data_IF_892473256737
#
_entry.id   IF_892473256737
#
_cell.length_a   1.000
_cell.length_b   1.000
_cell.length_c   1.000
_cell.angle_alpha   90.00
_cell.angle_beta   90.00
_cell.angle_gamma   90.00
#
_symmetry.space_group_name_H-M   'P 1'
#
loop_
_entity.id
_entity.type
_entity.pdbx_description
1 polymer ?
#
# COMPACT_ATOMS: atom_id res chain seq x y z
N UNK A 1 -8.79 6.68 -31.35
CA UNK A 1 -8.80 6.07 -31.02
C UNK A 1 -9.62 6.29 -28.75
N UNK A 2 -10.57 5.64 -28.57
CA UNK A 2 -10.64 6.27 -27.22
C UNK A 2 -10.25 5.28 -26.49
N UNK A 3 -9.45 6.38 -25.29
CA UNK A 3 -8.19 5.23 -24.52
C UNK A 3 -9.32 4.38 -23.39
N UNK A 4 -9.55 3.00 -23.15
CA UNK A 4 -9.81 2.71 -22.22
C UNK A 4 -10.21 3.30 -21.19
N UNK A 5 -11.24 3.36 -20.63
CA UNK A 5 -11.52 3.62 -19.08
C UNK A 5 -11.19 2.51 -18.40
N UNK A 6 -10.13 3.40 -17.27
CA UNK A 6 -9.77 2.37 -16.54
C UNK A 6 -10.56 3.32 -14.57
N UNK A 7 -10.39 2.51 -13.66
CA UNK A 7 -10.69 2.93 -12.44
C UNK A 7 -8.95 2.72 -11.80
N UNK A 8 -8.91 4.13 -10.93
CA UNK A 8 -8.02 3.80 -9.78
C UNK A 8 -8.39 3.11 -8.82
N UNK A 9 -8.65 2.76 -7.81
CA UNK A 9 -9.10 2.24 -6.13
C UNK A 9 -7.85 2.94 -5.32
N UNK A 10 -7.49 3.80 -4.68
CA UNK A 10 -6.65 4.41 -3.67
C UNK A 10 -7.60 3.66 -2.35
N UNK A 11 -6.67 3.18 -1.65
CA UNK A 11 -6.97 2.74 -0.16
C UNK A 11 -5.79 2.65 0.73
N UNK A 12 -5.90 3.66 1.59
CA UNK A 12 -5.28 3.76 2.65
C UNK A 12 -5.45 2.37 4.00
N UNK A 13 -4.23 2.24 4.53
CA UNK A 13 -3.58 0.97 5.48
C UNK A 13 -5.25 1.59 6.57
N UNK A 14 -5.72 0.95 7.16
CA UNK A 14 -6.68 0.71 8.57
C UNK A 14 -6.05 1.17 9.42
N UNK A 15 -6.53 1.44 11.13
CA UNK A 15 -6.00 2.27 11.96
C UNK A 15 -5.13 1.39 12.28
N UNK A 16 -4.15 2.21 12.99
CA UNK A 16 -2.30 1.38 13.85
C UNK A 16 -2.41 1.49 15.00
N UNK A 17 -1.90 0.24 15.69
CA UNK A 17 -1.55 0.08 16.86
C UNK A 17 -1.38 1.18 17.68
N UNK A 18 -0.02 2.03 16.79
CA UNK A 18 0.84 3.26 17.47
C UNK A 18 -0.61 4.82 17.37
N UNK A 19 -1.40 4.14 17.09
CA UNK A 19 -2.57 5.55 17.12
C UNK A 19 -3.28 5.69 18.32
N UNK A 20 -3.44 4.56 19.11
CA UNK A 20 -4.22 4.18 20.02
C UNK A 20 -3.18 3.95 21.37
N UNK A 21 -2.21 3.22 21.10
CA UNK A 21 -0.69 3.05 22.09
C UNK A 21 0.05 3.96 21.59
N UNK A 22 0.19 4.96 22.80
CA UNK A 22 1.24 6.08 22.47
C UNK A 22 2.14 5.91 22.47
N UNK A 23 2.62 4.77 23.68
CA UNK A 23 3.83 4.10 24.03
C UNK A 23 4.59 3.01 23.18
N UNK A 24 3.91 2.40 22.18
CA UNK A 24 4.20 1.40 21.54
C UNK A 24 5.41 1.25 20.71
N UNK A 25 5.87 2.79 20.20
CA UNK A 25 7.15 3.39 19.92
C UNK A 25 8.16 3.11 20.53
N UNK A 26 8.01 2.91 21.86
CA UNK A 26 8.82 2.87 22.95
C UNK A 26 9.44 1.54 23.05
N UNK A 27 8.60 0.72 22.68
CA UNK A 27 8.87 -1.11 22.55
C UNK A 27 8.87 -1.85 21.50
N UNK A 28 8.74 -1.01 19.99
CA UNK A 28 8.68 -1.82 19.01
C UNK A 28 10.32 -1.51 18.52
N UNK A 29 10.67 -3.12 17.81
CA UNK A 29 11.55 -3.15 17.26
C UNK A 29 12.12 -2.51 16.12
N UNK A 30 11.25 -1.85 15.33
CA UNK A 30 10.57 -1.46 14.06
C UNK A 30 9.69 -0.02 14.71
N UNK A 31 9.85 1.39 15.20
CA UNK A 31 8.82 2.19 15.33
C UNK A 31 7.82 2.80 13.83
N UNK A 32 8.45 2.60 12.96
CA UNK A 32 7.64 3.20 11.89
C UNK A 32 7.18 2.12 11.21
N UNK A 33 7.15 1.00 11.39
CA UNK A 33 6.20 0.10 10.82
C UNK A 33 5.26 -0.51 11.81
N UNK A 34 4.43 0.49 12.66
CA UNK A 34 2.95 -0.79 13.09
C UNK A 34 2.12 -1.30 12.63
N UNK A 35 1.78 -2.37 13.12
CA UNK A 35 1.05 -3.52 12.41
C UNK A 35 -0.73 -2.33 12.54
N UNK A 36 -1.60 -2.98 12.68
CA UNK A 36 -3.12 -2.73 12.35
C UNK A 36 -3.12 -3.27 13.82
N UNK A 37 -4.48 -2.05 14.34
CA UNK A 37 -5.18 -2.37 15.47
C UNK A 37 -6.42 -3.52 15.15
N UNK A 38 -7.05 -3.80 15.93
CA UNK A 38 -8.11 -4.89 16.06
C UNK A 38 -9.31 -4.53 15.47
N UNK A 39 -9.61 -2.73 15.61
CA UNK A 39 -10.36 -2.32 14.74
C UNK A 39 -9.95 -1.77 13.24
N UNK A 40 -8.53 -1.65 12.98
CA UNK A 40 -8.27 -1.48 11.90
C UNK A 40 -8.03 -2.48 10.89
N UNK A 41 -8.16 -3.70 11.65
CA UNK A 41 -8.53 -5.59 11.01
C UNK A 41 -10.25 -5.02 10.47
N UNK A 42 -10.50 -4.73 11.29
CA UNK A 42 -12.24 -4.60 11.34
C UNK A 42 -12.66 -3.75 10.02
N UNK A 43 -11.46 -2.67 10.03
CA UNK A 43 -12.36 -1.40 9.02
C UNK A 43 -11.94 -2.20 7.79
N UNK A 44 -10.72 -2.78 7.70
CA UNK A 44 -10.32 -3.73 6.04
C UNK A 44 -10.85 -4.47 5.77
N UNK A 45 -12.00 -5.12 6.63
CA UNK A 45 -12.60 -6.27 5.86
C UNK A 45 -14.12 -5.58 5.87
N UNK A 46 -14.37 -4.96 6.54
CA UNK A 46 -15.97 -4.01 6.05
C UNK A 46 -15.50 -2.97 4.51
N UNK A 47 -13.71 -2.48 4.10
CA UNK A 47 -14.04 -2.43 2.42
C UNK A 47 -13.62 -3.21 1.73
N UNK A 48 -13.48 -4.43 2.10
CA UNK A 48 -13.07 -5.96 1.73
C UNK A 48 -15.19 -6.35 1.10
N UNK A 49 -15.82 -6.32 1.91
CA UNK A 49 -17.26 -6.35 1.91
C UNK A 49 -17.59 -6.05 1.01
N UNK A 50 -17.42 -4.26 1.03
CA UNK A 50 -18.11 -3.03 0.04
C UNK A 50 -17.36 -3.62 -1.79
N UNK A 51 -15.96 -4.18 -1.49
CA UNK A 51 -15.47 -4.25 -2.84
C UNK A 51 -15.52 -5.47 -3.37
N UNK A 52 -16.30 -6.95 -2.92
CA UNK A 52 -16.41 -8.03 -2.85
C UNK A 52 -16.54 -8.73 -4.50
N UNK A 53 -17.62 -7.43 -4.94
CA UNK A 53 -18.55 -7.79 -6.28
C UNK A 53 -17.55 -6.78 -7.71
N UNK A 54 -16.74 -5.78 -7.02
CA UNK A 54 -15.70 -4.90 -8.16
C UNK A 54 -14.80 -5.58 -8.54
N UNK A 55 -14.88 -5.73 -9.88
CA UNK A 55 -13.64 -6.63 -11.43
C UNK A 55 -12.20 -6.06 -10.75
N UNK A 56 -11.49 -6.65 -10.10
CA UNK A 56 -10.23 -6.24 -9.85
C UNK A 56 -9.08 -6.64 -10.60
N UNK A 57 -8.44 -6.27 -11.34
CA UNK A 57 -7.44 -7.23 -11.99
C UNK A 57 -5.87 -7.31 -11.11
N UNK A 58 -5.36 -6.11 -10.42
CA UNK A 58 -4.42 -5.90 -9.70
C UNK A 58 -4.81 -5.49 -8.61
N UNK A 59 -3.89 -5.68 -7.87
CA UNK A 59 -3.58 -5.46 -6.60
C UNK A 59 -2.18 -4.77 -6.06
N UNK A 60 -1.69 -4.10 -5.91
CA UNK A 60 -0.22 -3.00 -5.57
C UNK A 60 0.00 -2.72 -4.46
N UNK A 61 0.90 -3.14 -3.39
CA UNK A 61 0.59 -2.74 -1.88
C UNK A 61 1.75 -2.00 -1.36
N UNK A 62 1.73 -1.29 -0.34
CA UNK A 62 3.13 -0.99 0.21
C UNK A 62 4.18 -1.80 0.98
N UNK A 63 4.82 -1.92 1.18
CA UNK A 63 5.58 -3.27 1.77
C UNK A 63 5.35 -2.85 3.25
N UNK A 64 5.02 -1.82 3.89
CA UNK A 64 4.64 -1.76 5.46
C UNK A 64 3.59 -2.42 6.14
N UNK A 65 4.19 -2.97 7.13
CA UNK A 65 3.01 -4.01 7.60
C UNK A 65 1.34 -4.05 7.50
N UNK A 66 1.31 -2.51 8.15
CA UNK A 66 -0.15 -2.08 7.89
C UNK A 66 -0.78 -1.95 6.60
N UNK A 67 -0.32 -1.76 5.67
CA UNK A 67 -0.49 -1.90 4.38
C UNK A 67 -0.85 -3.40 3.68
N UNK A 68 0.03 -4.38 4.09
CA UNK A 68 0.07 -5.64 4.00
C UNK A 68 -0.97 -6.42 4.68
N UNK A 69 -1.28 -6.09 6.29
CA UNK A 69 -2.41 -6.85 6.95
C UNK A 69 -4.41 -6.17 6.57
N UNK A 70 -3.85 -4.91 6.08
CA UNK A 70 -4.91 -4.42 5.39
C UNK A 70 -5.62 -4.64 3.87
N UNK A 71 -4.50 -5.02 3.06
CA UNK A 71 -4.66 -6.13 1.85
C UNK A 71 -5.03 -7.73 2.00
N UNK A 72 -4.53 -7.84 3.12
CA UNK A 72 -5.03 -9.37 3.50
C UNK A 72 -6.27 -9.62 3.87
N UNK A 73 -6.46 -8.65 4.77
CA UNK A 73 -8.11 -9.03 5.33
C UNK A 73 -9.32 -8.65 4.36
N UNK A 74 -8.70 -7.16 3.37
CA UNK A 74 -9.68 -7.44 2.03
C UNK A 74 -10.14 -8.05 1.23
N UNK A 75 -8.92 -8.88 0.78
CA UNK A 75 -9.04 -9.67 0.04
C UNK A 75 -9.51 -11.20 0.48
N UNK A 76 -9.39 -11.29 1.81
CA UNK A 76 -9.78 -12.26 2.68
C UNK A 76 -11.46 -12.49 2.72
N UNK A 77 -12.17 -11.22 2.25
CA UNK A 77 -13.47 -11.46 2.07
C UNK A 77 -14.13 -11.75 0.13
N UNK A 78 -13.06 -11.89 -0.58
CA UNK A 78 -13.13 -12.36 -2.23
C UNK A 78 -13.33 -13.83 -2.49
N UNK A 79 -14.18 -14.40 -3.01
CA UNK A 79 -14.41 -15.60 -3.17
C UNK A 79 -12.89 -15.75 -4.03
N UNK A 80 -12.20 -15.28 -5.22
CA UNK A 80 -11.36 -15.15 -6.00
C UNK A 80 -10.53 -14.29 -6.01
N UNK A 81 -9.73 -14.05 -4.63
CA UNK A 81 -8.72 -12.96 -4.84
C UNK A 81 -7.49 -12.70 -5.31
N UNK A 82 -7.52 -11.16 -6.24
CA UNK A 82 -6.25 -11.57 -7.18
C UNK A 82 -4.65 -11.85 -6.57
N UNK A 83 -3.81 -11.72 -7.12
CA UNK A 83 -2.23 -11.69 -7.06
C UNK A 83 -2.18 -9.93 -6.24
N UNK A 84 -1.16 -9.87 -5.09
CA UNK A 84 -0.62 -9.13 -4.18
C UNK A 84 0.74 -8.54 -4.71
N UNK A 85 1.09 -7.71 -5.67
CA UNK A 85 2.30 -7.14 -5.90
C UNK A 85 2.87 -5.81 -4.72
N UNK A 86 4.26 -6.36 -4.50
CA UNK A 86 4.75 -5.20 -3.84
C UNK A 86 5.27 -4.21 -4.24
N UNK A 87 5.65 -3.06 -4.15
CA UNK A 87 6.04 -1.73 -4.52
C UNK A 87 6.49 -0.72 -3.35
N UNK A 88 7.84 -0.66 -3.28
CA UNK A 88 8.51 0.19 -2.24
C UNK A 88 8.16 1.16 -2.53
N UNK A 89 8.13 1.91 -3.76
CA UNK A 89 7.40 3.05 -4.37
C UNK A 89 6.46 3.42 -3.53
N UNK A 90 5.64 3.16 -3.51
CA UNK A 90 3.81 2.71 -2.55
C UNK A 90 4.35 3.38 -0.83
N UNK A 91 5.80 3.07 -0.75
CA UNK A 91 6.46 3.42 0.92
C UNK A 91 6.05 4.77 1.17
N UNK A 92 5.56 5.14 2.58
CA UNK A 92 5.18 6.85 2.90
C UNK A 92 6.38 7.41 2.78
N UNK A 93 6.49 8.87 3.60
CA UNK A 93 7.23 9.95 3.10
C UNK A 93 9.09 8.85 4.21
N UNK A 94 9.42 9.13 3.49
CA UNK A 94 11.18 8.61 4.08
C UNK A 94 11.62 9.71 5.29
N UNK A 95 11.02 11.02 5.22
CA UNK A 95 10.98 11.94 6.74
C UNK A 95 10.47 11.61 8.09
N UNK A 96 9.85 10.67 7.39
CA UNK A 96 9.60 10.24 9.13
C UNK A 96 9.56 9.10 8.82
N UNK A 97 10.43 8.33 8.51
CA UNK A 97 10.90 6.75 8.87
C UNK A 97 12.26 6.70 9.55
N UNK A 98 12.35 5.48 9.68
CA UNK A 98 14.42 5.08 10.46
C UNK A 98 14.44 5.14 9.07
N UNK A 99 16.10 5.00 9.24
CA UNK A 99 17.17 4.99 8.19
C UNK A 99 17.98 3.55 8.78
N UNK A 100 17.83 2.72 7.59
CA UNK A 100 16.99 2.48 6.30
C UNK A 100 15.24 2.46 7.01
N UNK A 101 14.22 2.50 6.40
CA UNK A 101 12.96 2.42 6.44
C UNK A 101 12.43 0.63 7.04
N UNK A 102 12.09 0.74 8.33
CA UNK A 102 11.56 -0.38 8.54
C UNK A 102 10.35 -1.14 8.25
N UNK A 103 11.01 -2.13 6.92
CA UNK A 103 9.79 -2.78 6.13
C UNK A 103 10.12 -4.35 6.31
N UNK A 104 9.09 -5.38 6.32
CA UNK A 104 9.55 -6.47 6.64
C UNK A 104 10.35 -7.35 5.18
N UNK A 105 10.85 -8.52 5.59
CA UNK A 105 11.50 -9.16 4.48
C UNK A 105 10.56 -9.71 3.79
N UNK A 106 10.43 -10.03 2.28
CA UNK A 106 9.28 -11.09 1.37
C UNK A 106 8.83 -12.14 2.17
N UNK A 107 10.20 -12.66 2.96
CA UNK A 107 9.61 -13.73 3.78
C UNK A 107 8.24 -13.76 4.63
N UNK A 108 8.84 -12.32 5.37
CA UNK A 108 7.51 -11.90 6.22
C UNK A 108 6.01 -11.65 5.82
N UNK A 109 6.54 -10.82 4.66
CA UNK A 109 5.14 -10.38 3.82
C UNK A 109 4.27 -11.47 3.62
N UNK A 110 4.78 -12.66 2.87
CA UNK A 110 4.50 -14.24 2.25
C UNK A 110 3.28 -14.44 3.94
N UNK A 111 4.00 -14.68 4.98
CA UNK A 111 3.50 -15.20 5.84
C UNK A 111 2.50 -14.52 6.46
N UNK A 112 2.27 -13.16 6.56
CA UNK A 112 1.05 -12.41 6.77
C UNK A 112 0.40 -12.16 5.61
N UNK A 113 0.45 -12.06 4.03
CA UNK A 113 -0.31 -12.00 3.25
C UNK A 113 -0.17 -13.33 2.21
N UNK A 114 -0.92 -14.23 2.55
CA UNK A 114 -0.95 -15.24 1.29
C UNK A 114 -0.76 -15.35 -0.33
N UNK A 115 -1.48 -13.94 -0.78
CA UNK A 115 -2.00 -13.76 -1.78
C UNK A 115 -1.22 -13.32 -2.82
N UNK A 116 0.46 -12.77 -1.60
CA UNK A 116 1.70 -12.39 -2.56
C UNK A 116 1.92 -13.32 -3.57
N UNK A 117 2.71 -12.49 -4.83
CA UNK A 117 3.07 -13.00 -6.13
C UNK A 117 4.51 -12.40 -5.86
N UNK A 118 5.75 -12.96 -5.82
CA UNK A 118 6.76 -12.69 -5.61
C UNK A 118 7.49 -12.73 -7.31
N UNK A 119 7.04 -12.74 -8.09
CA UNK A 119 6.94 -12.99 -9.46
C UNK A 119 7.48 -11.64 -10.12
N UNK A 120 6.69 -10.78 -9.15
CA UNK A 120 6.69 -8.81 -9.82
C UNK A 120 7.75 -8.42 -9.74
N UNK A 121 8.49 -7.53 -10.60
CA UNK A 121 9.52 -7.06 -10.46
C UNK A 121 9.06 -5.47 -10.00
N UNK A 122 9.81 -5.08 -8.98
CA UNK A 122 9.56 -4.08 -8.41
C UNK A 122 9.70 -2.30 -8.81
N UNK A 123 9.32 -1.42 -9.20
CA UNK A 123 9.98 -0.30 -9.74
C UNK A 123 10.89 0.44 -8.91
N UNK A 124 10.76 0.28 -7.94
CA UNK A 124 11.97 0.65 -6.83
C UNK A 124 12.12 -0.63 -5.89
N UNK A 125 13.63 -1.12 -6.12
CA UNK A 125 14.36 -2.22 -4.99
C UNK A 125 14.80 -1.41 -4.03
N UNK A 126 15.53 -0.40 -4.28
CA UNK A 126 16.10 0.24 -3.25
C UNK A 126 15.37 2.04 -3.42
N UNK A 127 14.99 2.98 -2.32
CA UNK A 127 14.41 3.95 -1.65
C UNK A 127 15.47 5.23 -2.15
N UNK A 128 15.11 6.20 -2.99
CA UNK A 128 15.82 7.09 -3.11
C UNK A 128 15.88 8.05 -1.81
N UNK A 129 16.99 8.55 -1.55
CA UNK A 129 16.75 10.33 -0.42
C UNK A 129 15.70 10.86 -0.74
N UNK A 130 14.78 11.18 -0.25
CA UNK A 130 13.90 12.24 0.10
C UNK A 130 14.07 13.33 0.82
N UNK A 131 13.37 14.52 0.16
CA UNK A 131 14.40 16.43 0.80
C UNK A 131 13.08 17.01 0.37
N UNK A 132 12.33 17.85 1.31
CA UNK A 132 11.17 18.39 1.42
C UNK A 132 10.07 18.26 2.19
N UNK A 133 10.62 17.63 3.77
CA UNK A 133 9.28 16.69 4.02
C UNK A 133 8.47 15.88 3.63
N UNK A 134 7.15 15.78 4.25
CA UNK A 134 5.75 15.03 3.72
C UNK A 134 5.86 14.78 2.11
N UNK A 135 5.88 15.91 1.38
CA UNK A 135 6.19 16.53 -0.01
C UNK A 135 7.31 15.71 -0.66
N UNK A 136 8.09 15.64 0.04
CA UNK A 136 9.40 14.78 -1.02
C UNK A 136 9.35 13.31 -1.70
N UNK A 137 8.56 12.92 -1.01
CA UNK A 137 7.65 11.30 -1.52
C UNK A 137 7.06 11.19 -3.01
N UNK A 138 6.73 12.39 -3.46
CA UNK A 138 5.32 12.88 -4.13
C UNK A 138 6.40 12.60 -5.69
N UNK A 139 7.71 12.72 -6.09
CA UNK A 139 8.51 12.62 -7.55
C UNK A 139 8.63 10.60 -7.26
N UNK A 140 8.89 10.23 -6.79
CA UNK A 140 9.04 8.68 -6.39
C UNK A 140 7.86 7.84 -6.72
N UNK A 141 6.76 8.62 -5.80
CA UNK A 141 5.36 8.11 -6.22
C UNK A 141 4.77 8.09 -6.88
N UNK A 142 5.19 9.31 -8.11
CA UNK A 142 4.56 9.53 -9.23
C UNK A 142 5.21 8.44 -10.04
N UNK A 143 6.46 8.49 -10.20
CA UNK A 143 7.12 7.45 -11.39
C UNK A 143 7.07 6.36 -10.90
N UNK A 144 6.81 5.75 -9.56
CA UNK A 144 6.00 4.54 -9.41
C UNK A 144 4.57 4.21 -10.18
N UNK A 145 3.94 5.00 -10.03
CA UNK A 145 2.53 4.86 -10.71
C UNK A 145 2.47 4.93 -11.85
N UNK A 146 3.22 5.75 -12.61
CA UNK A 146 3.58 5.97 -13.74
C UNK A 146 3.71 4.51 -14.32
N UNK A 147 5.40 4.18 -13.81
CA UNK A 147 5.39 3.08 -14.65
C UNK A 147 4.99 2.00 -14.67
N UNK A 148 3.96 1.54 -13.54
CA UNK A 148 3.29 0.44 -13.94
C UNK A 148 2.09 0.56 -14.49
N UNK A 149 1.25 2.09 -14.76
CA UNK A 149 -0.02 2.16 -15.53
C UNK A 149 0.59 1.86 -17.21
N UNK A 150 2.05 2.38 -17.16
CA UNK A 150 2.77 1.90 -18.37
C UNK A 150 2.56 0.21 -18.99
N UNK A 151 2.86 0.04 -17.96
CA UNK A 151 4.02 -1.99 -17.83
C UNK A 151 2.35 -3.02 -18.02
N UNK A 152 1.06 -2.25 -17.03
CA UNK A 152 -0.14 -2.86 -17.18
C UNK A 152 -1.19 -1.87 -18.29
N UNK A 153 -1.05 -1.66 -19.84
CA UNK A 153 -1.57 -0.63 -20.52
C UNK A 153 -2.89 -1.63 -20.46
N UNK A 154 -3.57 -2.46 -19.85
CA UNK A 154 -5.17 -3.56 -20.26
C UNK A 154 -5.27 -3.58 -18.32
N UNK A 155 -6.41 -3.05 -17.98
CA UNK A 155 -7.05 -3.63 -17.04
C UNK A 155 -7.97 -2.19 -16.39
N UNK A 156 -8.97 -3.10 -16.02
CA UNK A 156 -10.13 -2.53 -15.91
C UNK A 156 -10.47 -1.88 -14.44
N UNK A 157 -9.63 -2.41 -13.79
CA UNK A 157 -9.38 -1.93 -12.51
C UNK A 157 -8.02 -2.20 -11.53
N UNK A 158 -7.10 -1.36 -10.82
CA UNK A 158 -6.03 -1.28 -9.92
C UNK A 158 -6.19 -0.89 -8.61
N UNK A 159 -6.10 -1.96 -7.65
CA UNK A 159 -6.02 -1.10 -6.26
C UNK A 159 -4.59 -0.99 -5.23
N UNK A 160 -4.64 0.22 -5.33
CA UNK A 160 -3.45 1.00 -4.53
C UNK A 160 -3.17 0.87 -3.05
N UNK A 161 -2.79 0.41 -2.32
CA UNK A 161 -2.50 0.49 -0.49
C UNK A 161 -1.52 1.20 -0.86
N UNK A 162 -1.48 2.53 0.06
CA UNK A 162 -0.80 3.10 0.23
C UNK A 162 -0.25 4.33 1.35
N UNK A 163 0.92 3.60 2.25
CA UNK A 163 1.03 4.19 3.45
C UNK A 163 1.06 6.15 4.28
N UNK A 164 0.57 6.80 2.74
CA UNK A 164 0.19 7.63 2.78
C UNK A 164 -1.35 8.30 2.77
N UNK A 165 -1.86 9.61 3.36
CA UNK A 165 -3.15 10.40 3.75
C UNK A 165 -3.31 10.17 2.02
N UNK A 166 -4.37 10.25 1.39
CA UNK A 166 -4.97 10.82 0.37
C UNK A 166 -4.65 12.24 0.36
N UNK A 167 -4.87 13.64 1.16
CA UNK A 167 -4.52 14.67 1.65
C UNK A 167 -3.50 14.97 0.95
N UNK A 168 -1.82 14.96 0.46
CA UNK A 168 -1.06 15.48 0.61
C UNK A 168 -0.60 15.24 -0.97
N UNK A 169 -1.23 14.35 -1.88
CA UNK A 169 -0.28 14.64 -3.12
C UNK A 169 -0.88 14.06 -4.56
N UNK A 170 -2.64 14.75 -4.44
CA UNK A 170 -3.13 14.97 -5.66
C UNK A 170 -3.93 16.36 -5.55
N UNK A 171 -3.54 17.13 -6.78
CA UNK A 171 -4.83 18.44 -6.13
C UNK A 171 -5.93 17.84 -7.08
N UNK A 172 -6.89 17.99 -6.24
CA UNK A 172 -8.24 17.34 -6.79
C UNK A 172 -8.44 18.47 -7.83
N UNK A 173 -8.83 18.14 -8.88
CA UNK A 173 -9.18 18.37 -10.29
C UNK A 173 -10.53 18.48 -10.10
N UNK A 174 -11.00 19.89 -9.65
CA UNK A 174 -11.97 20.03 -9.88
C UNK A 174 -12.92 20.24 -11.64
#
# INVERSE_FOLDING_TARGET
MKTPSRTLWFVRHGERVDNINKTWKKTAERWDDPPLSSRGHQQAREVGAALANESIDYVICSPFTRCVETATEILGQWKAPPHVWIEPGFSESLNVCMTPPGRPTMERIREINPYVDDSYTPVYTSLPPEYGGDAGCIPRVANALRSILTRFPTGKSLKLFKGLSPASSLPCQK
#
